data_IF_045943895871
#
_entry.id   IF_045943895871
#
_cell.length_a   1.000
_cell.length_b   1.000
_cell.length_c   1.000
_cell.angle_alpha   90.00
_cell.angle_beta   90.00
_cell.angle_gamma   90.00
#
_symmetry.space_group_name_H-M   'P 1'
#
loop_
_entity.id
_entity.type
_entity.pdbx_description
1 polymer ?
#
# COMPACT_ATOMS: atom_id res chain seq x y z
N UNK A 1 18.86 -41.94 -6.07
CA UNK A 1 18.92 -42.58 -4.56
C UNK A 1 20.07 -42.28 -4.26
N UNK A 2 20.65 -40.73 -3.81
CA UNK A 2 22.21 -40.55 -3.57
C UNK A 2 21.80 -39.25 -2.92
N UNK A 3 20.81 -38.63 -2.60
CA UNK A 3 20.93 -37.24 -2.13
C UNK A 3 20.55 -37.22 -0.82
N UNK A 4 20.45 -38.58 0.29
CA UNK A 4 20.20 -38.29 1.58
C UNK A 4 21.40 -38.35 2.09
N UNK A 5 22.30 -38.83 1.54
CA UNK A 5 23.64 -39.57 2.79
C UNK A 5 24.51 -37.95 3.01
N UNK A 6 24.18 -36.84 2.27
CA UNK A 6 25.24 -35.77 2.27
C UNK A 6 24.19 -35.11 3.49
N UNK A 7 23.07 -35.05 3.68
CA UNK A 7 22.50 -33.92 4.67
C UNK A 7 22.60 -34.70 6.20
N UNK A 8 22.62 -35.86 6.19
CA UNK A 8 23.04 -36.69 7.60
C UNK A 8 24.59 -36.53 8.23
N UNK A 9 25.51 -36.52 7.03
CA UNK A 9 26.91 -36.41 7.60
C UNK A 9 27.40 -34.93 8.47
N UNK A 10 26.37 -34.15 8.03
CA UNK A 10 26.35 -32.47 8.28
C UNK A 10 26.36 -32.54 9.63
N UNK A 11 24.97 -32.74 9.95
CA UNK A 11 24.44 -32.76 11.24
C UNK A 11 25.00 -33.56 12.47
N UNK A 12 26.20 -34.42 12.36
CA UNK A 12 27.13 -35.14 13.67
C UNK A 12 28.08 -34.02 13.72
N UNK A 13 28.41 -33.16 12.68
CA UNK A 13 29.98 -32.35 12.82
C UNK A 13 30.16 -31.18 13.73
N UNK A 14 28.64 -30.56 13.56
CA UNK A 14 27.95 -29.28 13.67
C UNK A 14 27.55 -29.55 15.44
N UNK A 15 27.07 -30.85 16.10
CA UNK A 15 27.18 -30.82 16.91
C UNK A 15 28.12 -31.51 18.03
N UNK A 16 29.32 -31.30 16.90
CA UNK A 16 30.79 -31.63 18.04
C UNK A 16 31.16 -30.50 18.40
N UNK A 17 31.33 -29.34 17.32
CA UNK A 17 31.73 -28.09 17.06
C UNK A 17 31.01 -27.25 18.44
N UNK A 18 30.02 -27.42 18.94
CA UNK A 18 29.46 -26.74 20.05
C UNK A 18 28.37 -25.33 19.38
N UNK A 19 28.33 -25.38 17.78
CA UNK A 19 28.11 -24.26 17.21
C UNK A 19 26.26 -24.96 16.96
N UNK A 20 25.72 -24.77 17.77
CA UNK A 20 23.91 -25.64 18.03
C UNK A 20 22.69 -24.24 17.39
N UNK A 21 23.06 -23.15 17.44
CA UNK A 21 22.32 -22.08 17.72
C UNK A 21 22.32 -21.24 16.59
N UNK A 22 23.41 -21.97 15.11
CA UNK A 22 23.63 -21.16 13.59
C UNK A 22 22.17 -21.13 13.23
N UNK A 23 21.76 -20.05 12.67
CA UNK A 23 20.49 -20.21 11.87
C UNK A 23 20.91 -20.60 10.32
N UNK A 24 20.28 -21.32 10.03
CA UNK A 24 20.37 -22.46 8.23
C UNK A 24 20.04 -20.74 7.78
N UNK A 25 21.09 -20.42 6.13
CA UNK A 25 20.57 -19.44 5.39
C UNK A 25 19.18 -19.72 4.98
N UNK A 26 18.31 -20.94 4.68
CA UNK A 26 17.22 -20.82 4.11
C UNK A 26 16.63 -20.62 4.92
N UNK A 27 16.34 -20.41 6.30
CA UNK A 27 15.53 -19.87 7.35
C UNK A 27 15.77 -18.13 6.91
N UNK A 28 16.90 -18.16 7.13
CA UNK A 28 16.74 -16.30 6.97
C UNK A 28 16.76 -15.92 5.67
N UNK A 29 16.85 -16.44 4.91
CA UNK A 29 15.92 -15.99 3.28
C UNK A 29 14.55 -16.20 3.29
N UNK A 30 14.15 -17.24 4.13
CA UNK A 30 12.11 -17.56 3.77
C UNK A 30 12.11 -16.17 4.90
N UNK A 31 12.20 -16.31 5.83
CA UNK A 31 11.69 -15.00 7.21
C UNK A 31 12.22 -13.74 6.40
N UNK A 32 13.17 -13.44 5.68
CA UNK A 32 13.83 -12.15 4.81
C UNK A 32 13.07 -11.72 3.98
N UNK A 33 12.51 -12.77 3.30
CA UNK A 33 11.79 -12.92 1.74
C UNK A 33 10.29 -12.49 2.44
N UNK A 34 9.49 -13.05 3.17
CA UNK A 34 7.97 -12.74 3.54
C UNK A 34 8.31 -11.33 4.44
N UNK A 35 9.60 -10.99 5.08
CA UNK A 35 9.46 -9.36 5.45
C UNK A 35 9.42 -8.70 3.95
N UNK A 36 10.35 -8.86 3.19
CA UNK A 36 10.19 -8.46 2.11
C UNK A 36 8.78 -8.50 1.47
N UNK A 37 8.12 -9.32 0.99
CA UNK A 37 6.89 -9.02 0.47
C UNK A 37 5.84 -8.61 1.02
N UNK A 38 5.88 -8.94 2.42
CA UNK A 38 4.77 -7.44 3.00
C UNK A 38 5.46 -6.09 3.13
N UNK A 39 6.91 -5.98 3.42
CA UNK A 39 6.95 -4.71 3.00
C UNK A 39 6.69 -4.20 1.57
N UNK A 40 7.22 -3.96 0.95
CA UNK A 40 7.49 -4.22 -0.33
C UNK A 40 5.67 -4.57 -1.37
N UNK A 41 5.25 -5.70 -1.17
CA UNK A 41 4.09 -5.80 -2.10
C UNK A 41 2.86 -5.18 -1.45
N UNK A 42 2.61 -5.07 -0.08
CA UNK A 42 1.38 -6.11 0.68
C UNK A 42 0.81 -4.45 1.33
N UNK A 43 2.44 -3.81 2.32
CA UNK A 43 2.09 -2.38 2.84
C UNK A 43 1.51 -1.25 2.18
N UNK A 44 2.56 -0.97 0.56
CA UNK A 44 2.51 -0.36 -0.12
C UNK A 44 1.02 0.00 -0.48
N UNK A 45 0.13 -0.68 -0.99
CA UNK A 45 -1.07 -0.61 -1.72
C UNK A 45 -2.04 0.02 -0.69
N UNK A 46 -1.75 -0.51 1.10
CA UNK A 46 -2.88 -0.06 1.74
C UNK A 46 -2.68 0.75 2.23
N UNK A 47 -1.18 1.68 2.57
CA UNK A 47 -1.21 3.06 2.72
C UNK A 47 -1.40 4.19 1.85
N UNK A 48 -1.27 3.53 0.27
CA UNK A 48 -1.70 4.47 -0.62
C UNK A 48 -3.30 4.27 -0.73
N UNK A 49 -4.45 3.61 -0.92
CA UNK A 49 -5.32 3.18 -0.55
C UNK A 49 -5.79 4.42 0.73
N UNK A 50 -5.09 4.40 1.34
CA UNK A 50 -5.68 4.91 2.80
C UNK A 50 -5.61 6.14 2.65
N UNK A 51 -4.62 6.51 2.25
CA UNK A 51 -4.21 8.14 1.56
C UNK A 51 -5.02 8.43 0.55
N UNK A 52 -5.19 7.48 -0.41
CA UNK A 52 -6.71 8.25 -1.20
C UNK A 52 -7.96 8.38 -0.62
N UNK A 53 -8.22 7.50 0.38
CA UNK A 53 -9.85 7.66 1.10
C UNK A 53 -9.84 8.62 1.90
N UNK A 54 -8.54 8.77 2.79
CA UNK A 54 -8.67 9.83 4.16
C UNK A 54 -7.99 11.57 3.62
N UNK A 55 -7.36 11.75 2.13
CA UNK A 55 -6.58 12.86 2.33
C UNK A 55 -7.46 14.03 2.39
N UNK A 56 -8.69 14.45 1.90
CA UNK A 56 -9.34 15.58 1.73
C UNK A 56 -9.88 15.36 3.58
N UNK A 57 -10.61 14.35 4.26
CA UNK A 57 -10.99 14.18 5.74
C UNK A 57 -10.05 13.95 6.84
N UNK A 58 -8.47 14.29 6.30
CA UNK A 58 -7.49 13.91 7.40
C UNK A 58 -7.25 15.08 8.82
N UNK A 59 -7.11 14.35 10.03
CA UNK A 59 -6.97 15.60 10.89
C UNK A 59 -5.30 15.34 11.02
N UNK A 60 -4.64 16.68 12.19
CA UNK A 60 -3.53 16.74 12.17
C UNK A 60 -2.47 15.65 12.57
N UNK A 61 -2.86 14.84 13.85
CA UNK A 61 -2.18 13.67 13.99
C UNK A 61 -2.42 12.80 12.95
N UNK A 62 -3.66 12.21 11.91
CA UNK A 62 -3.96 11.08 10.86
C UNK A 62 -2.69 11.77 9.97
N UNK A 63 -2.39 13.24 9.52
CA UNK A 63 -1.29 13.65 8.50
C UNK A 63 -0.34 13.27 9.01
N UNK A 64 0.26 13.39 10.42
CA UNK A 64 1.45 13.28 10.58
C UNK A 64 2.03 11.51 10.37
N UNK A 65 1.36 10.76 11.04
CA UNK A 65 0.92 9.14 11.23
C UNK A 65 1.74 8.76 9.24
N UNK A 66 0.10 8.93 8.44
CA UNK A 66 0.12 9.05 6.59
C UNK A 66 1.57 9.31 5.96
N UNK A 67 2.05 10.55 6.40
CA UNK A 67 3.55 10.77 6.09
C UNK A 67 4.44 10.23 6.57
N UNK A 68 4.76 9.97 7.47
CA UNK A 68 5.76 8.61 8.36
C UNK A 68 5.80 7.31 7.77
N UNK A 69 4.33 6.63 7.56
CA UNK A 69 4.06 5.72 6.79
C UNK A 69 4.73 5.73 5.45
N UNK A 70 4.50 6.91 4.61
CA UNK A 70 4.63 6.89 3.38
C UNK A 70 6.51 7.04 3.46
N UNK A 71 7.20 7.45 4.14
CA UNK A 71 8.39 8.07 4.64
C UNK A 71 9.14 5.95 4.79
N UNK A 72 8.48 5.54 5.95
CA UNK A 72 8.97 4.38 5.88
C UNK A 72 8.60 3.20 4.83
N UNK A 73 7.83 3.69 4.44
CA UNK A 73 7.58 2.41 2.98
C UNK A 73 7.85 2.88 1.60
N UNK A 74 8.61 3.90 1.15
CA UNK A 74 9.12 4.49 0.28
C UNK A 74 9.53 3.83 -0.96
N UNK A 75 10.33 3.29 -0.51
CA UNK A 75 10.83 2.50 -1.51
C UNK A 75 9.81 1.27 -2.31
N UNK A 76 9.01 1.10 -1.12
CA UNK A 76 7.71 0.50 -1.81
C UNK A 76 6.91 0.65 -2.71
N UNK A 77 6.54 2.27 -2.46
CA UNK A 77 5.66 3.08 -3.07
C UNK A 77 5.82 3.18 -3.85
N UNK A 78 7.08 3.28 -4.37
CA UNK A 78 7.89 3.97 -5.34
C UNK A 78 7.92 2.77 -7.04
N UNK A 79 7.87 1.94 -6.23
CA UNK A 79 7.33 0.02 -6.56
C UNK A 79 6.61 0.20 -7.51
N UNK A 80 5.22 0.91 -6.60
CA UNK A 80 3.58 0.63 -6.99
C UNK A 80 3.26 1.92 -7.82
N UNK A 81 4.09 2.68 -7.97
CA UNK A 81 3.92 4.09 -8.33
C UNK A 81 3.92 4.24 -9.96
N UNK A 82 3.85 3.37 -11.15
CA UNK A 82 3.06 3.46 -12.47
C UNK A 82 2.35 2.51 -12.78
N UNK A 83 1.60 1.39 -12.10
CA UNK A 83 1.01 0.62 -11.82
C UNK A 83 -0.56 1.31 -11.59
N UNK A 84 -0.59 2.37 -10.71
CA UNK A 84 -1.66 2.77 -9.92
C UNK A 84 -2.33 3.87 -10.67
N UNK A 85 -3.56 4.24 -10.78
CA UNK A 85 -3.77 5.57 -11.60
C UNK A 85 -4.97 6.23 -10.52
N UNK A 86 -4.71 7.05 -9.85
CA UNK A 86 -5.69 7.77 -8.95
C UNK A 86 -6.58 8.80 -9.15
N UNK A 87 -6.57 9.19 -10.81
CA UNK A 87 -7.92 10.14 -11.58
C UNK A 87 -8.75 10.02 -10.98
N UNK A 88 -9.59 10.89 -10.74
CA UNK A 88 -11.26 10.65 -10.37
C UNK A 88 -11.68 10.33 -11.80
N UNK A 89 -13.10 9.50 -11.86
CA UNK A 89 -13.46 9.25 -12.97
C UNK A 89 -14.54 10.29 -13.32
N UNK A 90 -14.61 10.08 -14.86
CA UNK A 90 -15.73 10.89 -15.43
C UNK A 90 -16.99 11.37 -14.20
N UNK A 91 -17.07 12.89 -13.78
CA UNK A 91 -18.21 13.26 -12.81
C UNK A 91 -19.47 13.04 -12.98
N UNK A 92 -19.99 13.09 -14.23
CA UNK A 92 -21.07 13.36 -15.06
C UNK A 92 -21.47 12.06 -15.80
N UNK A 93 -22.55 11.05 -15.87
CA UNK A 93 -22.43 9.76 -16.70
C UNK A 93 -23.13 10.00 -17.72
N UNK A 94 -23.76 11.52 -17.78
CA UNK A 94 -24.37 12.08 -19.13
C UNK A 94 -23.77 12.75 -19.74
N UNK A 95 -22.50 12.99 -20.15
CA UNK A 95 -21.55 13.37 -21.01
C UNK A 95 -20.65 12.51 -21.59
N UNK A 96 -21.01 12.87 -22.73
CA UNK A 96 -20.41 11.78 -23.95
C UNK A 96 -19.22 12.14 -23.71
N UNK A 97 -18.16 13.05 -23.52
CA UNK A 97 -16.51 13.24 -23.18
C UNK A 97 -16.57 13.57 -21.65
N UNK A 98 -15.25 13.33 -21.39
CA UNK A 98 -14.66 13.59 -19.50
C UNK A 98 -13.93 15.29 -20.01
N UNK A 99 -14.07 15.61 -21.00
CA UNK A 99 -13.99 16.93 -20.74
C UNK A 99 -15.17 18.26 -21.49
N UNK A 100 -16.24 17.30 -21.58
CA UNK A 100 -17.81 18.09 -22.04
C UNK A 100 -17.93 18.94 -20.62
N UNK A 101 -18.55 20.40 -20.64
CA UNK A 101 -19.31 20.99 -19.66
C UNK A 101 -20.62 20.59 -19.78
N UNK A 102 -20.79 20.21 -18.10
CA UNK A 102 -22.60 19.58 -17.86
C UNK A 102 -23.25 21.15 -18.67
N UNK A 103 -24.79 20.57 -18.71
CA UNK A 103 -25.59 21.66 -19.32
C UNK A 103 -26.61 22.37 -17.80
N UNK A 104 -26.36 21.12 -16.68
CA UNK A 104 -27.05 21.74 -15.74
C UNK A 104 -25.52 21.47 -14.65
N UNK A 105 -24.50 22.27 -14.20
CA UNK A 105 -23.55 22.14 -12.92
C UNK A 105 -24.02 22.14 -11.58
N UNK A 106 -25.64 22.13 -11.35
CA UNK A 106 -26.05 21.76 -10.01
C UNK A 106 -26.11 20.26 -9.64
N UNK A 107 -26.24 19.61 -10.23
CA UNK A 107 -26.24 18.29 -10.26
C UNK A 107 -25.34 17.46 -10.45
N UNK A 108 -23.83 17.99 -10.86
CA UNK A 108 -22.56 17.41 -10.50
C UNK A 108 -22.31 17.29 -9.27
N UNK A 109 -21.82 15.91 -8.79
CA UNK A 109 -22.00 15.98 -7.48
C UNK A 109 -20.11 16.32 -7.40
N UNK A 110 -19.58 17.52 -6.41
CA UNK A 110 -18.23 17.83 -6.62
C UNK A 110 -17.57 17.23 -5.08
N UNK A 111 -16.77 16.74 -5.67
CA UNK A 111 -15.49 15.90 -4.41
C UNK A 111 -14.34 17.07 -3.33
N UNK A 112 -15.03 18.24 -3.14
CA UNK A 112 -14.84 19.02 -2.76
C UNK A 112 -15.58 20.29 -1.85
N UNK A 113 -14.85 21.11 -1.30
CA UNK A 113 -15.70 21.90 -0.21
C UNK A 113 -16.50 23.30 -1.64
N UNK A 114 -17.94 23.09 -1.42
CA UNK A 114 -18.62 23.91 -2.19
C UNK A 114 -18.26 24.75 -1.72
N UNK A 115 -18.27 25.61 -0.08
CA UNK A 115 -18.39 26.43 0.58
C UNK A 115 -17.01 26.43 1.74
N UNK A 116 -16.47 27.21 2.43
CA UNK A 116 -15.86 27.28 3.21
C UNK A 116 -15.92 26.70 4.75
N UNK A 117 -17.18 26.20 5.10
CA UNK A 117 -17.92 26.24 5.76
C UNK A 117 -18.50 24.40 6.02
N UNK A 118 -18.29 23.73 4.68
CA UNK A 118 -18.81 22.95 3.87
C UNK A 118 -18.42 21.83 4.67
N UNK A 119 -19.51 20.41 5.49
CA UNK A 119 -19.22 19.62 6.23
C UNK A 119 -18.84 18.52 4.99
N UNK A 120 -17.60 17.32 5.41
CA UNK A 120 -17.47 16.19 4.29
C UNK A 120 -18.72 15.54 4.21
N UNK A 121 -19.81 15.39 4.95
CA UNK A 121 -20.70 15.26 4.46
C UNK A 121 -21.88 15.88 3.37
N UNK A 122 -21.58 16.85 3.19
CA UNK A 122 -22.21 17.83 1.78
C UNK A 122 -21.86 17.39 0.84
N UNK A 123 -20.75 16.75 0.62
CA UNK A 123 -20.41 16.36 -1.01
C UNK A 123 -19.65 15.21 -1.20
N UNK A 124 -19.63 14.24 0.35
CA UNK A 124 -19.77 12.93 -0.67
C UNK A 124 -20.42 12.32 -1.15
N UNK A 125 -20.36 11.95 -2.70
CA UNK A 125 -21.95 11.44 -3.01
C UNK A 125 -22.27 10.08 -1.74
N UNK A 126 -23.33 10.44 -1.92
CA UNK A 126 -23.76 8.91 -0.79
C UNK A 126 -23.55 7.60 -1.40
N UNK A 127 -22.57 7.04 -0.76
CA UNK A 127 -22.29 5.04 -0.68
C UNK A 127 -23.46 4.85 -1.07
#
# INVERSE_FOLDING_TARGET
MSIQWLHQAEQPALAVTGVNDQEDLITILIQGGIVAVWYFLIMPPIIMNWLRIRWYRRKLLEMYLQFMCVFLFFPGVMLWAPFLNFRKFPRDPSLKYPWSTPQDPSKVENTFYKYPFAEPEDYDPIR
#
